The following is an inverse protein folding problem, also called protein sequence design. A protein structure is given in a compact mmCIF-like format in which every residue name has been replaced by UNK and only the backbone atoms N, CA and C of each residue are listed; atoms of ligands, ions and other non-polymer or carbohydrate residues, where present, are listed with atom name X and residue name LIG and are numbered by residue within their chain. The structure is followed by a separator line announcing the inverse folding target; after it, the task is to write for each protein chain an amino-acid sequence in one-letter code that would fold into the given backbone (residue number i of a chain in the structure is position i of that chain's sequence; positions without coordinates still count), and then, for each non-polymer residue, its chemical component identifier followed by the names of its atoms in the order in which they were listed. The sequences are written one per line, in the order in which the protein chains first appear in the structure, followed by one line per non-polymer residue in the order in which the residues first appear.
data_IF_089035647279
#
_entry.id   IF_089035647279
#
_cell.length_a   1.000
_cell.length_b   1.000
_cell.length_c   1.000
_cell.angle_alpha   90.00
_cell.angle_beta   90.00
_cell.angle_gamma   90.00
#
_symmetry.space_group_name_H-M   'P 1'
#
loop_
_entity.id
_entity.type
_entity.pdbx_description
1 polymer ?
#
# COMPACT_ATOMS: atom_id res chain seq x y z
N UNK A 1 -7.69 3.60 22.07
CA UNK A 1 -7.26 2.26 21.39
C UNK A 1 -8.27 1.80 20.12
N UNK A 2 -9.19 1.58 20.24
CA UNK A 2 -10.14 0.92 18.95
C UNK A 2 -9.61 1.47 17.65
N UNK A 3 -9.43 3.51 17.00
CA UNK A 3 -9.32 4.52 16.68
C UNK A 3 -8.33 3.78 15.43
N UNK A 4 -6.87 3.02 15.76
CA UNK A 4 -6.21 2.47 14.82
C UNK A 4 -6.13 1.33 13.93
N UNK A 5 -6.97 0.32 14.66
CA UNK A 5 -7.41 -0.93 14.08
C UNK A 5 -7.95 0.01 12.40
N UNK A 6 -9.36 0.30 12.78
CA UNK A 6 -10.29 1.10 11.99
C UNK A 6 -9.55 2.03 10.74
N UNK A 7 -8.77 2.82 11.02
CA UNK A 7 -7.69 3.33 10.55
C UNK A 7 -6.70 2.43 9.59
N UNK A 8 -6.22 1.29 10.06
CA UNK A 8 -5.38 0.05 9.46
C UNK A 8 -6.32 -0.38 8.59
N UNK A 9 -7.18 -0.72 8.69
CA UNK A 9 -8.29 -1.37 8.10
C UNK A 9 -9.00 -0.66 6.36
N UNK A 10 -8.82 0.47 6.98
CA UNK A 10 -9.53 1.45 5.83
C UNK A 10 -8.25 1.90 4.38
N UNK A 11 -7.16 2.02 5.63
CA UNK A 11 -5.93 2.32 4.60
C UNK A 11 -5.97 1.52 3.37
N UNK A 12 -5.89 -0.32 4.04
CA UNK A 12 -5.70 -1.45 3.27
C UNK A 12 -7.14 -1.56 2.17
N UNK A 13 -8.11 -0.98 2.75
CA UNK A 13 -9.05 -0.49 1.50
C UNK A 13 -8.61 0.08 0.58
N UNK A 14 -7.89 1.20 0.75
CA UNK A 14 -8.11 2.01 -0.29
C UNK A 14 -6.85 2.22 -1.19
N UNK A 15 -5.62 0.82 -0.26
CA UNK A 15 -5.03 0.57 -0.75
C UNK A 15 -5.27 -0.57 -1.79
N UNK A 16 -6.20 -1.51 -1.57
CA UNK A 16 -7.01 -2.61 -2.51
C UNK A 16 -7.26 -1.69 -3.83
N UNK A 17 -8.22 -0.82 -3.40
CA UNK A 17 -8.93 -0.09 -4.76
C UNK A 17 -8.28 0.14 -5.76
N UNK A 18 -6.36 0.83 -5.54
CA UNK A 18 -5.55 0.79 -6.15
C UNK A 18 -4.89 -0.17 -6.92
N UNK A 19 -4.80 -1.08 -6.19
CA UNK A 19 -4.27 -2.09 -6.86
C UNK A 19 -4.88 -3.12 -7.47
N UNK A 20 -6.96 -3.22 -7.28
CA UNK A 20 -7.42 -3.67 -8.11
C UNK A 20 -7.30 -3.83 -9.47
N UNK A 21 -6.61 -2.79 -9.88
CA UNK A 21 -6.19 -2.27 -11.19
C UNK A 21 -5.01 -2.86 -11.70
N UNK A 22 -4.18 -3.04 -10.50
CA UNK A 22 -2.47 -3.25 -10.65
C UNK A 22 -1.88 -4.58 -11.46
N UNK A 23 -1.24 -4.83 -11.16
CA UNK A 23 -0.21 -5.98 -11.47
C UNK A 23 -1.12 -7.33 -11.55
N UNK A 24 -1.27 -7.54 -10.18
CA UNK A 24 -2.71 -8.91 -10.16
C UNK A 24 -3.92 -8.82 -10.50
N UNK A 25 -4.37 -7.67 -10.93
CA UNK A 25 -5.91 -7.68 -11.97
C UNK A 25 -6.43 -8.67 -11.84
N UNK A 26 -5.71 -9.86 -12.02
CA UNK A 26 -6.51 -10.95 -12.58
C UNK A 26 -7.44 -11.82 -11.76
N UNK A 27 -6.24 -11.48 -9.79
CA UNK A 27 -6.99 -11.95 -8.53
C UNK A 27 -7.66 -10.81 -8.11
N UNK A 28 -7.38 -9.63 -8.13
CA UNK A 28 -8.00 -8.45 -7.53
C UNK A 28 -9.17 -7.71 -7.73
N UNK A 29 -9.61 -7.92 -9.01
CA UNK A 29 -10.44 -7.26 -9.73
C UNK A 29 -11.96 -7.99 -9.31
N UNK A 30 -12.01 -9.13 -8.99
CA UNK A 30 -13.42 -10.10 -8.95
C UNK A 30 -12.37 -11.22 -8.13
N UNK A 31 -12.37 -10.92 -6.54
CA UNK A 31 -11.35 -11.69 -5.58
C UNK A 31 -12.16 -12.64 -5.78
N UNK A 32 -11.92 -13.69 -5.40
CA UNK A 32 -12.74 -15.34 -5.09
C UNK A 32 -11.38 -15.60 -3.64
N UNK A 33 -11.80 -16.96 -3.24
CA UNK A 33 -11.46 -17.29 -1.91
C UNK A 33 -9.77 -18.06 -2.81
N UNK A 34 -10.40 -18.55 -4.21
CA UNK A 34 -9.40 -19.30 -4.63
C UNK A 34 -8.11 -18.51 -5.21
N UNK A 35 -8.95 -17.24 -6.11
CA UNK A 35 -7.52 -16.07 -6.39
C UNK A 35 -6.99 -15.69 -5.45
N UNK A 36 -7.25 -15.05 -4.18
CA UNK A 36 -6.63 -14.97 -3.09
C UNK A 36 -5.86 -15.65 -2.71
N UNK A 37 -6.11 -17.26 -2.29
CA UNK A 37 -5.09 -17.84 -2.21
C UNK A 37 -4.29 -18.14 -2.70
N UNK A 38 -4.30 -18.49 -4.31
CA UNK A 38 -3.40 -18.38 -5.27
C UNK A 38 -2.42 -17.32 -5.59
N UNK A 39 -2.94 -16.06 -4.92
CA UNK A 39 -2.00 -15.07 -4.90
C UNK A 39 -1.49 -14.70 -3.58
N UNK A 40 -2.29 -14.88 -2.63
CA UNK A 40 -1.58 -15.10 -1.58
C UNK A 40 0.10 -16.29 -1.51
N UNK A 41 -0.16 -17.40 -2.30
CA UNK A 41 1.19 -18.08 -2.21
C UNK A 41 2.39 -17.92 -3.56
N UNK A 42 1.67 -17.18 -4.44
CA UNK A 42 2.55 -16.27 -5.66
C UNK A 42 3.35 -15.23 -5.07
N UNK A 43 2.71 -14.49 -3.79
CA UNK A 43 3.42 -13.56 -3.02
C UNK A 43 4.49 -14.11 -1.77
N UNK A 44 4.23 -14.91 -1.28
CA UNK A 44 5.45 -15.65 -0.70
C UNK A 44 6.29 -16.98 -1.30
N UNK A 45 6.08 -16.65 -2.46
CA UNK A 45 7.08 -17.72 -3.51
C UNK A 45 8.11 -16.36 -3.43
N UNK A 46 7.69 -15.20 -3.44
CA UNK A 46 8.39 -13.63 -4.23
C UNK A 46 9.23 -13.05 -3.01
N UNK A 47 10.34 -13.95 -1.76
CA UNK A 47 11.02 -13.45 -1.10
C UNK A 47 9.92 -12.75 -0.01
N UNK A 48 9.05 -13.31 1.24
CA UNK A 48 8.74 -12.92 2.20
C UNK A 48 9.47 -11.84 2.97
N UNK A 49 8.73 -11.01 3.85
CA UNK A 49 9.47 -10.71 4.71
C UNK A 49 9.56 -11.01 6.35
N UNK A 50 10.28 -11.29 7.12
CA UNK A 50 9.89 -12.19 8.34
C UNK A 50 8.73 -12.56 9.33
N UNK A 51 8.43 -10.80 8.62
CA UNK A 51 6.74 -10.55 9.96
C UNK A 51 5.58 -10.94 8.71
N UNK A 52 5.92 -10.85 7.39
CA UNK A 52 5.03 -11.44 6.38
C UNK A 52 4.63 -13.11 7.06
N UNK A 53 5.78 -13.59 6.85
CA UNK A 53 6.17 -15.21 7.26
C UNK A 53 5.45 -15.61 8.49
N UNK A 54 5.64 -14.56 9.89
CA UNK A 54 4.99 -14.94 10.77
C UNK A 54 3.26 -14.69 10.30
N UNK A 55 2.64 -13.57 10.01
CA UNK A 55 1.62 -13.65 10.07
C UNK A 55 0.97 -15.12 9.11
N UNK A 56 1.90 -15.53 7.95
CA UNK A 56 1.40 -16.59 7.83
C UNK A 56 1.20 -17.82 8.63
N UNK A 57 2.36 -18.16 9.24
CA UNK A 57 2.16 -19.29 10.52
C UNK A 57 0.77 -18.94 11.03
N UNK A 58 0.73 -17.47 11.66
CA UNK A 58 -0.49 -17.11 12.82
C UNK A 58 -1.65 -17.97 11.92
N UNK A 59 -2.15 -17.74 10.81
CA UNK A 59 -3.42 -17.50 10.44
C UNK A 59 -3.79 -18.84 9.41
N UNK A 60 -2.86 -19.54 9.40
CA UNK A 60 -2.44 -20.85 8.54
C UNK A 60 -2.14 -22.02 9.60
N UNK A 61 -1.67 -21.71 10.86
CA UNK A 61 -0.80 -22.65 11.47
C UNK A 61 -0.25 -23.69 10.95
N UNK A 62 0.58 -23.39 10.53
CA UNK A 62 1.57 -23.72 10.00
C UNK A 62 2.72 -22.93 8.84
N UNK A 63 3.86 -23.56 8.97
CA UNK A 63 5.21 -22.85 8.20
C UNK A 63 5.14 -22.29 6.71
N UNK A 64 5.55 -22.17 6.24
CA UNK A 64 5.89 -21.70 4.51
C UNK A 64 6.77 -22.63 4.14
N UNK A 65 6.52 -23.49 2.93
CA UNK A 65 7.11 -24.56 2.60
C UNK A 65 6.81 -24.61 1.28
N UNK A 66 7.92 -24.37 -0.07
CA UNK A 66 7.88 -24.36 -1.54
C UNK A 66 6.99 -25.71 -1.86
N UNK A 67 7.56 -26.76 -0.95
CA UNK A 67 7.31 -28.12 -1.10
C UNK A 67 5.64 -28.98 -1.00
N UNK A 68 5.18 -27.74 0.14
CA UNK A 68 3.85 -28.10 0.62
C UNK A 68 2.38 -27.31 -0.35
N UNK A 69 2.70 -27.07 -1.23
CA UNK A 69 1.64 -26.11 -2.16
C UNK A 69 0.43 -27.37 -2.37
N UNK A 70 0.09 -28.32 -2.22
CA UNK A 70 -0.89 -28.90 -2.13
C UNK A 70 -2.00 -29.42 -0.83
N UNK A 71 -0.57 -28.87 0.17
CA UNK A 71 -1.65 -28.85 1.66
C UNK A 71 -1.95 -27.28 1.83
N UNK A 72 -0.91 -26.18 0.78
CA UNK A 72 -1.95 -25.14 1.56
C UNK A 72 -3.27 -24.83 -0.02
N UNK A 73 -3.77 -25.85 -0.56
CA UNK A 73 -4.85 -25.54 -1.31
C UNK A 73 -5.78 -26.04 -0.36
N UNK A 74 -5.54 -26.65 0.51
CA UNK A 74 -6.71 -26.73 1.91
C UNK A 74 -7.42 -26.11 2.44
N UNK A 75 -6.48 -24.86 2.99
CA UNK A 75 -6.27 -23.52 3.28
C UNK A 75 -7.49 -22.46 2.54
N UNK A 76 -8.23 -23.02 2.13
CA UNK A 76 -8.94 -21.76 0.62
C UNK A 76 -10.29 -21.17 1.82
N UNK A 77 -10.81 -21.72 2.67
CA UNK A 77 -11.76 -21.32 3.70
C UNK A 77 -11.19 -19.72 4.54
N UNK A 78 -10.15 -20.35 5.01
CA UNK A 78 -9.35 -19.33 5.51
C UNK A 78 -9.07 -17.60 5.03
N UNK A 79 -9.18 -17.88 3.54
CA UNK A 79 -9.30 -16.15 2.73
C UNK A 79 -10.84 -15.91 3.21
N UNK A 80 -12.12 -16.37 3.43
CA UNK A 80 -13.47 -15.55 3.23
C UNK A 80 -13.63 -14.10 4.14
N UNK A 81 -12.64 -14.73 5.25
CA UNK A 81 -12.58 -13.12 5.88
C UNK A 81 -11.61 -11.87 4.51
N UNK A 82 -11.06 -12.20 4.41
CA UNK A 82 -10.45 -11.05 3.23
C UNK A 82 -11.33 -11.11 2.13
N UNK A 83 -12.02 -12.50 1.66
CA UNK A 83 -12.58 -11.94 0.53
C UNK A 83 -13.82 -11.04 0.44
N UNK A 84 -14.54 -11.30 1.53
CA UNK A 84 -15.73 -10.35 2.43
C UNK A 84 -14.89 -8.51 2.64
N UNK A 85 -14.06 -8.71 3.36
CA UNK A 85 -13.20 -7.63 3.58
C UNK A 85 -13.03 -6.54 2.52
N UNK A 86 -12.15 -6.88 1.04
CA UNK A 86 -12.33 -6.61 -0.03
C UNK A 86 -13.63 -6.12 -0.76
N UNK A 87 -14.55 -7.03 -0.80
CA UNK A 87 -15.71 -6.40 -1.18
C UNK A 87 -16.77 -5.50 -0.70
N UNK A 88 -15.78 -5.44 0.78
CA UNK A 88 -16.21 -4.41 1.23
C UNK A 88 -17.99 -4.90 2.11
N UNK A 89 -18.34 -6.24 2.24
CA UNK A 89 -19.50 -6.80 2.26
C UNK A 89 -19.55 -7.16 4.46
N UNK A 90 -18.19 -7.55 4.76
CA UNK A 90 -18.14 -7.88 6.15
C UNK A 90 -16.59 -6.93 6.68
N UNK A 91 -16.39 -6.91 8.34
CA UNK A 91 -15.49 -6.14 8.94
C UNK A 91 -14.40 -7.44 9.41
N UNK A 92 -13.30 -8.02 9.27
CA UNK A 92 -12.86 -9.21 10.11
C UNK A 92 -12.11 -8.68 10.78
N UNK A 93 -13.01 -9.02 12.51
CA UNK A 93 -12.27 -9.35 13.49
C UNK A 93 -10.54 -9.96 13.72
N UNK A 94 -10.75 -10.81 12.69
CA UNK A 94 -9.22 -11.29 13.06
C UNK A 94 -8.00 -10.34 12.41
N UNK A 95 -7.21 -10.32 13.03
CA UNK A 95 -6.40 -9.62 13.11
C UNK A 95 -5.46 -10.32 12.06
N UNK A 96 -5.23 -11.38 12.17
CA UNK A 96 -3.97 -12.02 10.99
C UNK A 96 -4.75 -12.34 10.14
N UNK A 97 -5.89 -12.04 9.69
CA UNK A 97 -6.74 -12.11 8.48
C UNK A 97 -6.61 -10.66 7.45
N UNK A 98 -6.31 -9.68 8.66
CA UNK A 98 -6.25 -8.36 8.54
C UNK A 98 -4.45 -8.52 8.24
N UNK A 99 -3.87 -8.69 8.51
CA UNK A 99 -2.88 -8.73 8.18
C UNK A 99 -2.10 -9.16 6.88
N UNK A 100 -2.65 -10.53 6.39
CA UNK A 100 -2.89 -11.13 5.28
C UNK A 100 -3.10 -10.29 4.27
N UNK A 101 -4.55 -9.47 4.53
CA UNK A 101 -5.01 -8.54 3.31
C UNK A 101 -4.10 -7.31 2.99
N UNK A 102 -3.57 -6.74 4.04
CA UNK A 102 -2.76 -6.01 3.87
C UNK A 102 -1.23 -6.51 3.24
N UNK A 103 -0.64 -7.79 3.13
CA UNK A 103 0.28 -8.86 2.56
C UNK A 103 -0.21 -8.58 1.08
N UNK A 104 -1.10 -8.90 0.89
CA UNK A 104 -2.01 -8.99 -0.61
C UNK A 104 -1.87 -8.06 -1.67
N UNK A 105 -2.13 -7.06 -0.62
CA UNK A 105 -2.06 -5.32 -1.43
C UNK A 105 -0.62 -4.91 -1.26
N UNK A 106 0.23 -5.55 -1.23
CA UNK A 106 1.64 -4.52 -0.83
C UNK A 106 1.29 -3.59 0.45
N UNK A 107 0.64 -3.35 1.02
CA UNK A 107 0.11 -2.24 2.04
C UNK A 107 1.52 -2.55 3.35
N UNK A 108 2.27 -1.29 3.04
CA UNK A 108 2.91 -0.43 4.05
C UNK A 108 2.88 0.48 5.51
N UNK A 109 3.03 0.43 6.55
CA UNK A 109 3.78 -0.61 7.41
C UNK A 109 2.43 -1.64 7.67
N UNK A 110 3.41 -2.94 7.61
CA UNK A 110 2.59 -4.31 7.98
C UNK A 110 3.50 -4.97 8.43
N UNK A 111 2.86 -6.11 10.40
CA UNK A 111 1.88 -6.06 10.12
C UNK A 111 0.92 -4.95 11.42
N UNK A 112 0.06 -4.82 11.94
CA UNK A 112 -0.67 -3.74 11.99
C UNK A 112 0.24 -3.57 13.48
N UNK A 113 1.04 -3.83 14.39
CA UNK A 113 1.66 -4.02 15.15
C UNK A 113 3.06 -2.81 15.07
N UNK A 114 3.14 -2.75 13.62
CA UNK A 114 4.37 -1.81 12.93
C UNK A 114 3.44 -0.56 12.51
N UNK A 115 2.27 -0.81 12.24
CA UNK A 115 1.41 0.67 12.01
C UNK A 115 0.81 1.13 13.18
N UNK A 116 0.39 0.29 13.96
CA UNK A 116 0.46 1.38 15.29
C UNK A 116 1.55 2.70 16.26
N UNK A 117 2.49 1.19 15.73
CA UNK A 117 3.86 2.08 16.54
C UNK A 117 4.29 3.29 15.49
N UNK A 118 4.47 2.94 14.39
CA UNK A 118 4.49 4.37 13.37
C UNK A 118 3.61 5.51 13.61
N UNK A 119 1.94 5.15 13.63
CA UNK A 119 1.03 5.95 13.66
C UNK A 119 1.47 6.87 15.46
N UNK A 120 1.81 6.24 16.35
CA UNK A 120 1.75 6.74 17.60
C UNK A 120 3.48 7.81 17.43
N UNK A 121 4.45 7.16 16.94
CA UNK A 121 5.55 8.41 16.67
C UNK A 121 5.65 9.35 15.76
N UNK A 122 4.08 9.22 14.79
CA UNK A 122 3.88 10.49 14.40
C UNK A 122 3.00 11.40 14.34
N UNK A 123 2.01 11.04 15.75
CA UNK A 123 1.56 11.82 16.58
C UNK A 123 2.03 12.33 17.19
N UNK A 124 3.59 11.74 17.73
CA UNK A 124 4.36 12.41 18.72
C UNK A 124 5.00 13.61 17.84
N UNK A 125 5.47 13.60 16.80
CA UNK A 125 6.19 14.45 15.92
C UNK A 125 5.13 15.56 15.67
N UNK A 126 3.84 15.15 15.30
CA UNK A 126 3.08 16.55 15.23
C UNK A 126 2.79 17.47 16.70
N UNK A 127 2.66 16.94 17.52
CA UNK A 127 2.76 17.40 19.04
C UNK A 127 4.06 18.17 18.98
N UNK A 128 5.34 17.58 18.78
CA UNK A 128 6.43 18.35 18.80
C UNK A 128 6.86 19.59 18.12
N UNK A 129 5.87 19.58 16.43
CA UNK A 129 6.13 20.22 15.77
C UNK A 129 4.99 21.53 15.75
N UNK A 130 4.02 21.16 16.77
CA UNK A 130 3.04 22.37 16.88
C UNK A 130 3.66 22.74 18.20
N UNK A 131 4.32 22.65 19.12
CA UNK A 131 4.91 22.86 20.50
C UNK A 131 6.06 23.83 19.91
N UNK A 132 6.87 23.76 18.77
CA UNK A 132 7.91 24.48 18.54
C UNK A 132 7.01 25.73 17.54
N UNK A 133 5.99 25.55 16.54
CA UNK A 133 5.59 26.58 16.26
C UNK A 133 4.64 27.50 17.25
N UNK A 134 3.92 26.88 18.20
CA UNK A 134 3.42 27.77 18.87
C UNK A 134 4.60 28.49 19.94
N UNK A 135 5.68 27.82 19.80
CA UNK A 135 6.80 28.75 20.98
C UNK A 135 7.53 29.90 20.20
N UNK A 136 7.68 29.88 18.49
CA UNK A 136 8.23 30.68 18.07
C UNK A 136 6.85 31.05 17.14
N UNK A 137 5.78 31.38 17.53
CA UNK A 137 4.52 32.23 17.51
C UNK A 137 4.49 33.12 18.92
N UNK A 138 4.49 32.73 19.64
CA UNK A 138 4.65 33.59 21.30
C UNK A 138 5.96 34.26 21.33
N UNK A 139 7.18 33.92 20.81
CA UNK A 139 8.31 34.77 20.49
C UNK A 139 8.22 36.20 19.19
N UNK A 140 7.10 35.73 18.39
CA UNK A 140 6.65 37.00 17.57
C UNK A 140 5.36 37.42 18.39
N UNK A 141 5.03 37.15 18.95
CA UNK A 141 3.54 38.05 19.81
C UNK A 141 4.66 38.45 21.09
N UNK A 142 5.19 38.38 21.81
CA UNK A 142 6.13 38.73 22.42
C UNK A 142 6.65 40.32 22.20
N UNK A 143 7.29 39.88 20.54
CA UNK A 143 8.04 41.09 19.84
C UNK A 143 7.23 42.16 19.68
N UNK A 144 5.60 41.65 18.95
CA UNK A 144 4.86 42.02 18.69
C UNK A 144 4.01 42.93 19.82
N UNK A 145 4.24 42.43 20.66
CA UNK A 145 3.11 43.10 22.13
C UNK A 145 4.19 44.34 22.90
N UNK A 146 5.78 43.82 22.83
CA UNK A 146 6.59 45.13 22.72
C UNK A 146 6.64 46.29 21.79
N UNK A 147 6.78 45.99 20.95
CA UNK A 147 6.32 47.22 19.51
C UNK A 147 4.60 47.63 19.76
N UNK A 148 3.58 47.06 20.54
CA UNK A 148 2.51 47.27 20.28
C UNK A 148 1.91 48.58 21.58
N UNK A 149 2.44 47.93 22.41
CA UNK A 149 2.53 49.11 23.53
C UNK A 149 2.97 50.68 23.39
N UNK A 150 3.21 51.17 22.98
CA UNK A 150 3.24 52.20 22.36
C UNK A 150 1.73 53.47 21.82
N UNK A 151 0.71 52.26 21.26
CA UNK A 151 -0.46 53.04 20.49
C UNK A 151 -1.57 52.08 21.13
N UNK A 152 -2.44 52.59 22.14
CA UNK A 152 -3.66 52.85 22.40
C UNK A 152 -4.72 51.24 22.59
N UNK A 153 -5.44 51.93 23.97
CA UNK A 153 -6.95 51.38 24.39
C UNK A 153 -7.88 51.46 23.25
N UNK A 154 -8.29 50.07 23.26
CA UNK A 154 -10.23 50.48 23.09
C UNK A 154 -10.48 48.50 22.63
N UNK A 155 -11.52 48.47 23.35
CA UNK A 155 -12.73 47.57 22.91
C UNK A 155 -12.66 45.96 22.48
N UNK A 156 -13.53 45.06 23.24
CA UNK A 156 -14.15 44.06 23.07
C UNK A 156 -14.42 43.30 21.67
N UNK A 157 -14.53 41.89 21.95
CA UNK A 157 -15.54 40.94 21.69
C UNK A 157 -15.21 39.60 21.04
N UNK A 158 -16.02 38.82 21.45
CA UNK A 158 -15.74 37.59 21.52
C UNK A 158 -15.60 36.77 20.07
N UNK A 159 -14.72 35.08 19.83
CA UNK A 159 -15.48 33.92 20.01
C UNK A 159 -14.83 32.89 19.34
N UNK A 160 -15.62 31.58 19.57
CA UNK A 160 -15.08 30.30 20.13
C UNK A 160 -14.70 29.93 18.98
N UNK A 161 -13.76 28.80 18.70
CA UNK A 161 -13.68 27.75 17.24
C UNK A 161 -13.83 26.42 17.37
N UNK A 162 -14.99 25.79 16.96
CA UNK A 162 -14.65 24.70 16.64
C UNK A 162 -13.84 23.93 15.92
N UNK A 163 -13.40 22.57 17.22
CA UNK A 163 -12.68 21.60 16.81
C UNK A 163 -12.21 20.97 15.07
N UNK A 164 -11.69 21.81 13.93
CA UNK A 164 -11.60 21.04 12.73
C UNK A 164 -10.70 19.84 12.23
N UNK A 165 -11.58 18.91 12.73
CA UNK A 165 -10.69 17.86 11.81
C UNK A 165 -8.88 17.35 10.92
N UNK A 166 -8.08 17.27 11.98
CA UNK A 166 -6.75 16.58 11.48
C UNK A 166 -6.44 15.69 10.48
N UNK A 167 -7.53 14.90 10.08
CA UNK A 167 -7.81 13.39 9.50
C UNK A 167 -7.26 13.45 7.91
N UNK A 168 -6.99 14.36 7.41
CA UNK A 168 -7.16 14.49 6.19
C UNK A 168 -5.44 14.18 5.85
N UNK A 169 -4.58 14.21 6.68
CA UNK A 169 -3.31 14.42 6.60
C UNK A 169 -2.61 13.30 6.75
N UNK A 170 -3.12 12.17 7.18
CA UNK A 170 -2.57 10.58 7.22
C UNK A 170 -2.33 9.41 5.62
N UNK A 171 -3.67 9.68 5.11
CA UNK A 171 -3.85 9.56 4.23
C UNK A 171 -3.04 10.22 2.78
N UNK A 172 -2.68 11.43 3.05
CA UNK A 172 -1.63 12.23 1.94
C UNK A 172 -0.41 11.69 2.23
N UNK A 173 0.02 11.35 3.31
CA UNK A 173 1.06 10.91 3.75
C UNK A 173 1.37 9.76 3.60
N UNK A 174 0.88 8.94 3.47
CA UNK A 174 0.75 7.54 2.52
C UNK A 174 0.72 7.37 1.36
N UNK A 175 -0.41 8.21 0.57
CA UNK A 175 -0.24 8.47 -1.37
C UNK A 175 1.20 9.43 -1.62
N UNK A 176 1.78 10.07 -0.99
CA UNK A 176 3.17 10.55 -1.06
C UNK A 176 4.03 9.86 -1.62
N UNK A 177 4.27 8.67 -1.07
CA UNK A 177 5.34 7.77 -1.03
C UNK A 177 4.85 6.42 -1.84
N UNK A 178 4.02 6.73 -2.71
CA UNK A 178 4.01 5.54 -4.31
C UNK A 178 4.23 6.16 -5.25
N UNK A 179 6.29 6.27 -5.58
CA UNK A 179 6.84 6.43 -6.15
C UNK A 179 7.44 4.56 -6.66
N UNK A 180 6.43 5.05 -8.21
CA UNK A 180 6.50 3.31 -9.09
C UNK A 180 7.91 2.49 -8.72
N UNK A 181 7.55 1.90 -8.13
CA UNK A 181 8.58 0.48 -8.10
C UNK A 181 8.49 -0.81 -9.02
N UNK A 182 9.30 -0.06 -10.21
CA UNK A 182 8.99 -1.33 -10.80
C UNK A 182 10.20 -2.40 -10.55
N UNK A 183 9.72 -3.54 -10.46
CA UNK A 183 10.53 -4.57 -10.61
C UNK A 183 11.02 -4.92 -11.61
N UNK A 184 12.42 -5.67 -11.24
CA UNK A 184 13.02 -5.43 -12.80
C UNK A 184 12.51 -6.72 -13.45
N UNK A 185 11.89 -6.32 -14.79
CA UNK A 185 11.14 -7.02 -16.39
C UNK A 185 12.47 -8.16 -16.50
N UNK A 186 12.89 -9.15 -16.16
CA UNK A 186 13.47 -9.97 -16.96
C UNK A 186 12.85 -10.12 -18.41
N UNK A 187 13.37 -9.23 -19.78
CA UNK A 187 12.79 -9.56 -21.19
C UNK A 187 14.25 -10.56 -21.12
N UNK A 188 13.34 -12.15 -21.81
CA UNK A 188 13.73 -12.92 -22.58
C UNK A 188 13.55 -12.34 -23.95
N UNK A 189 15.01 -11.74 -23.81
CA UNK A 189 15.07 -11.20 -25.77
C UNK A 189 15.26 -13.15 -26.45
N UNK A 190 13.73 -13.40 -27.23
CA UNK A 190 14.38 -14.51 -28.27
C UNK A 190 14.79 -13.87 -29.39
N UNK A 191 15.55 -14.36 -29.49
CA UNK A 191 16.09 -13.90 -30.70
C UNK A 191 15.91 -14.93 -31.78
N UNK A 192 14.90 -14.47 -32.63
CA UNK A 192 14.69 -14.13 -34.21
C UNK A 192 15.28 -14.88 -34.97
N UNK A 193 15.61 -16.19 -35.01
CA UNK A 193 16.70 -16.12 -36.20
C UNK A 193 16.29 -16.53 -37.63
N UNK A 194 17.13 -15.52 -38.34
CA UNK A 194 16.74 -14.81 -39.90
C UNK A 194 16.60 -16.59 -40.92
N UNK A 195 15.36 -17.01 -40.87
CA UNK A 195 14.85 -17.89 -41.37
C UNK A 195 14.80 -16.95 -43.10
N UNK A 196 15.71 -17.33 -43.96
CA UNK A 196 16.32 -17.08 -45.14
C UNK A 196 14.80 -17.78 -46.16
N UNK A 197 13.86 -16.72 -46.25
CA UNK A 197 13.30 -17.80 -47.50
C UNK A 197 14.03 -17.88 -48.83
N UNK A 198 14.73 -18.76 -49.43
CA UNK A 198 15.12 -17.86 -51.04
C UNK A 198 13.52 -18.10 -51.56
N UNK A 199 13.68 -16.99 -52.21
CA UNK A 199 12.65 -16.71 -53.15
C UNK A 199 12.87 -17.40 -54.06
N UNK A 200 12.64 -18.57 -54.72
CA UNK A 200 13.20 -18.86 -56.05
C UNK A 200 11.83 -18.34 -56.85
N UNK A 201 12.20 -17.54 -57.57
CA UNK A 201 11.26 -17.36 -58.98
C UNK A 201 11.50 -16.19 -59.17
N UNK A 202 11.53 -15.89 -59.99
CA UNK A 202 11.76 -15.12 -61.53
C UNK A 202 12.33 -13.48 -61.77
N UNK A 203 13.38 -12.98 -62.17
CA UNK A 203 14.05 -12.36 -62.59
C UNK A 203 15.38 -12.76 -63.67
N UNK A 204 15.08 -13.47 -64.35
CA UNK A 204 14.32 -13.57 -66.10
C UNK A 204 15.19 -11.57 -66.40
N UNK A 205 16.12 -11.57 -67.65
CA UNK A 205 16.62 -11.01 -68.48
C UNK A 205 18.07 -10.19 -68.04
N UNK A 206 18.82 -10.42 -68.64
CA UNK A 206 19.53 -9.32 -69.59
C UNK A 206 21.05 -9.79 -69.88
N UNK A 207 21.52 -10.17 -70.92
CA UNK A 207 22.60 -10.04 -71.64
C UNK A 207 23.75 -10.87 -71.65
N UNK A 208 24.42 -11.57 -72.85
CA UNK A 208 24.92 -11.44 -73.28
C UNK A 208 25.37 -12.90 -74.52
N UNK A 209 25.21 -12.53 -75.81
CA UNK A 209 26.06 -11.80 -76.82
C UNK A 209 27.43 -12.30 -76.38
N UNK A 210 27.87 -13.17 -76.73
CA UNK A 210 28.16 -13.70 -78.58
C UNK A 210 28.09 -15.09 -78.60
#
# INVERSE_FOLDING_TARGET
MHHTLEEYKKAIKIKYETEKEGEYFDYLYSPSRGKLRDLCWLIFENNPTQDDLNVFRNLFCLDFDHTKKNKFKEQKDKFRPIETFFKGETDPLNIDAINLAAIIVDFQPRPFKKFDKKCRIEEAKQIEIADKANAVVEIEEEIIVVERLVENENEESKEHPEKGNTFFNLAAIFSKKIGQKLYPRKIITITIGAVALVSSACLYFVQKKD
#
